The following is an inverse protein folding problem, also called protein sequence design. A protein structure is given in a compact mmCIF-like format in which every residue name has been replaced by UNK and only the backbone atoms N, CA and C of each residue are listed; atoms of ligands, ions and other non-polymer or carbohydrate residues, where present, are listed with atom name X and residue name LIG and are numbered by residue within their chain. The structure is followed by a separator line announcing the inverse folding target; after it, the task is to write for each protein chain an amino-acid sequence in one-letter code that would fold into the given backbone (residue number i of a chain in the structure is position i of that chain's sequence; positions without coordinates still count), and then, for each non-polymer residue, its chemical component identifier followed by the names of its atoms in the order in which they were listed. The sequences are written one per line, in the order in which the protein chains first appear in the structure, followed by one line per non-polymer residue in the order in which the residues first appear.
data_IF_052024604258
#
_entry.id   IF_052024604258
#
_cell.length_a   1.000
_cell.length_b   1.000
_cell.length_c   1.000
_cell.angle_alpha   90.00
_cell.angle_beta   90.00
_cell.angle_gamma   90.00
#
_symmetry.space_group_name_H-M   'P 1'
#
loop_
_entity.id
_entity.type
_entity.pdbx_description
1 polymer ?
#
# COMPACT_ATOMS: atom_id res chain seq x y z
N UNK A 1 10.30 9.18 12.54
CA UNK A 1 10.89 10.36 11.62
C UNK A 1 10.10 10.35 10.18
N UNK A 2 9.68 11.56 9.59
CA UNK A 2 9.44 11.60 8.47
C UNK A 2 9.37 11.07 7.04
N UNK A 3 8.93 10.54 6.01
CA UNK A 3 9.05 10.24 4.80
C UNK A 3 8.75 10.60 3.67
N UNK A 4 9.12 10.70 2.92
CA UNK A 4 8.51 10.35 1.55
C UNK A 4 8.68 9.86 0.26
N UNK A 5 7.86 9.10 -0.45
CA UNK A 5 7.72 8.14 -1.15
C UNK A 5 7.58 8.80 -2.61
N UNK A 6 8.63 9.10 -3.21
CA UNK A 6 7.88 10.26 -4.61
C UNK A 6 8.39 9.37 -6.15
N UNK A 7 7.11 8.55 -6.16
CA UNK A 7 7.15 7.53 -7.89
C UNK A 7 7.31 8.57 -8.75
N UNK A 8 9.29 8.39 -9.62
CA UNK A 8 9.14 8.90 -10.89
C UNK A 8 8.41 8.47 -12.02
N UNK A 9 7.28 8.01 -11.56
CA UNK A 9 6.31 7.91 -12.94
C UNK A 9 4.97 7.10 -12.26
N UNK A 10 4.07 6.33 -13.21
CA UNK A 10 3.42 5.51 -13.02
C UNK A 10 3.54 4.43 -12.79
N UNK A 11 2.85 3.82 -11.53
CA UNK A 11 3.26 2.83 -10.81
C UNK A 11 2.33 1.60 -10.97
N UNK A 12 2.58 0.36 -10.77
CA UNK A 12 2.19 -1.30 -10.81
C UNK A 12 2.10 -1.42 -9.50
N UNK A 13 0.98 -1.21 -8.85
CA UNK A 13 0.77 -1.41 -7.22
C UNK A 13 -0.16 -2.62 -7.70
N UNK A 14 0.32 -3.76 -8.27
CA UNK A 14 -0.23 -5.07 -7.98
C UNK A 14 -1.85 -5.89 -7.12
N UNK A 15 -2.72 -5.38 -7.89
CA UNK A 15 -4.17 -5.77 -7.26
C UNK A 15 -4.26 -7.07 -7.68
N UNK A 16 -5.72 -7.18 -6.89
CA UNK A 16 -6.58 -9.13 -6.88
C UNK A 16 -6.07 -9.47 -8.70
N UNK A 17 -6.04 -10.59 -8.64
CA UNK A 17 -5.90 -11.35 -9.51
C UNK A 17 -3.96 -11.98 -10.03
N UNK A 18 -4.46 -13.31 -10.87
CA UNK A 18 -3.07 -13.53 -11.66
C UNK A 18 -2.51 -12.58 -12.73
N UNK A 19 -1.28 -12.48 -12.31
CA UNK A 19 -0.40 -11.74 -13.89
C UNK A 19 0.54 -12.02 -13.86
N UNK A 20 0.56 -13.16 -15.03
CA UNK A 20 2.28 -14.07 -15.12
C UNK A 20 2.18 -13.37 -16.92
N UNK A 21 3.16 -13.05 -17.15
CA UNK A 21 3.83 -12.45 -18.77
C UNK A 21 4.08 -13.85 -19.23
N UNK A 22 4.31 -14.77 -18.59
CA UNK A 22 4.89 -16.28 -19.05
C UNK A 22 3.74 -17.12 -18.77
N UNK A 23 2.56 -16.97 -18.31
CA UNK A 23 1.34 -17.65 -18.24
C UNK A 23 0.67 -17.54 -19.32
N UNK A 24 0.86 -18.69 -20.43
CA UNK A 24 -0.31 -19.28 -21.42
C UNK A 24 -1.94 -19.19 -20.82
N UNK A 25 -2.35 -18.45 -20.88
CA UNK A 25 -3.81 -18.71 -20.28
C UNK A 25 -4.83 -17.25 -20.52
N UNK A 26 -6.32 -17.14 -20.26
CA UNK A 26 -7.21 -16.32 -21.23
C UNK A 26 -6.70 -15.00 -20.22
N UNK A 27 -6.16 -14.63 -19.42
CA UNK A 27 -6.26 -13.23 -19.16
C UNK A 27 -4.59 -12.10 -18.72
N UNK A 28 -3.61 -12.12 -19.53
CA UNK A 28 -2.70 -11.59 -19.07
C UNK A 28 -2.88 -10.04 -18.76
N UNK A 29 -3.72 -9.72 -18.19
CA UNK A 29 -4.24 -8.33 -17.88
C UNK A 29 -3.73 -8.42 -16.07
N UNK A 30 -2.96 -7.25 -15.66
CA UNK A 30 -2.68 -6.31 -14.97
C UNK A 30 -3.67 -5.42 -14.24
N UNK A 31 -4.25 -5.32 -13.03
CA UNK A 31 -4.87 -4.16 -12.63
C UNK A 31 -3.84 -3.69 -11.58
N UNK A 32 -3.50 -2.52 -11.31
CA UNK A 32 -2.92 -1.66 -10.38
C UNK A 32 -4.28 -1.04 -9.53
N UNK A 33 -3.68 -0.99 -8.31
CA UNK A 33 -4.29 -0.08 -7.21
C UNK A 33 -4.29 0.70 -7.34
N UNK A 34 -4.85 2.09 -6.95
CA UNK A 34 -4.96 3.56 -6.30
C UNK A 34 -4.48 3.80 -5.67
N UNK A 35 -4.21 2.81 -3.93
CA UNK A 35 -3.61 2.89 -3.11
C UNK A 35 -2.50 2.13 -2.46
N UNK A 36 -1.14 2.47 -2.17
CA UNK A 36 -0.40 1.59 -1.93
C UNK A 36 -0.46 0.36 -0.93
N UNK A 37 -0.36 -0.94 -0.54
CA UNK A 37 -0.33 -1.83 0.45
C UNK A 37 0.75 -1.78 1.16
N UNK A 38 0.39 -1.79 2.86
CA UNK A 38 1.54 -1.41 3.96
C UNK A 38 2.72 -2.36 3.31
N UNK A 39 2.32 -4.16 2.98
CA UNK A 39 3.88 -4.63 2.35
C UNK A 39 4.54 -4.43 1.16
N UNK A 40 4.20 -3.15 0.60
CA UNK A 40 4.80 -2.70 -0.63
C UNK A 40 5.79 -1.73 -0.40
N UNK A 41 5.00 -0.98 0.68
CA UNK A 41 5.80 0.31 1.71
C UNK A 41 7.26 -0.26 1.95
N UNK A 42 6.37 -1.71 3.21
CA UNK A 42 7.68 -2.21 4.30
C UNK A 42 8.80 -2.80 3.41
N UNK A 43 8.22 -3.10 2.23
CA UNK A 43 9.19 -3.82 1.59
C UNK A 43 10.02 -3.13 0.83
N UNK A 44 9.76 -1.93 0.16
CA UNK A 44 10.86 -0.86 -0.11
C UNK A 44 11.79 -0.24 1.18
N UNK A 45 10.79 -0.13 1.84
CA UNK A 45 12.02 0.87 2.90
C UNK A 45 13.02 -0.08 3.51
N UNK A 46 12.43 -1.95 3.79
CA UNK A 46 13.20 -2.95 4.30
C UNK A 46 14.52 -2.76 3.29
N UNK A 47 14.25 -2.49 2.06
CA UNK A 47 14.81 -3.40 0.43
C UNK A 47 16.36 -1.94 0.79
N UNK A 48 15.77 -0.90 1.62
CA UNK A 48 16.90 0.15 1.86
C UNK A 48 17.74 -0.20 3.02
N UNK A 49 17.40 -0.22 4.33
CA UNK A 49 17.56 -1.03 5.29
C UNK A 49 18.63 -1.88 4.63
N UNK A 50 18.62 -3.24 4.10
CA UNK A 50 18.76 -3.96 3.61
C UNK A 50 19.94 -4.44 2.74
N UNK A 51 19.93 -3.06 2.01
CA UNK A 51 21.26 -2.29 0.89
C UNK A 51 22.70 -2.50 1.43
N UNK A 52 22.60 -2.14 3.21
CA UNK A 52 23.62 -2.17 3.55
C UNK A 52 24.05 -3.48 4.76
N UNK A 53 23.16 -4.31 4.75
CA UNK A 53 23.17 -5.78 5.69
C UNK A 53 23.46 -6.81 5.43
N UNK A 54 23.27 -7.09 4.30
CA UNK A 54 23.36 -8.67 3.51
C UNK A 54 22.97 -10.12 4.59
N UNK A 55 21.54 -10.34 4.81
CA UNK A 55 21.44 -11.46 4.84
C UNK A 55 20.18 -12.27 4.44
N UNK A 56 20.26 -13.32 4.00
CA UNK A 56 19.03 -13.95 3.45
C UNK A 56 18.24 -15.24 4.52
N UNK A 57 16.87 -15.59 4.40
CA UNK A 57 15.74 -16.37 4.97
C UNK A 57 15.98 -17.53 4.78
N UNK A 58 15.28 -18.38 6.03
CA UNK A 58 14.97 -19.45 5.24
C UNK A 58 13.02 -20.31 4.99
N UNK A 59 12.41 -19.34 6.04
CA UNK A 59 10.46 -19.96 5.90
C UNK A 59 9.63 -18.76 5.72
N UNK A 60 8.54 -19.01 4.65
CA UNK A 60 7.58 -18.50 4.24
C UNK A 60 6.89 -16.96 5.55
N UNK A 61 7.01 -17.61 6.25
CA UNK A 61 5.61 -16.78 7.71
C UNK A 61 7.36 -16.16 8.37
N UNK A 62 8.73 -16.56 8.21
CA UNK A 62 9.51 -15.69 8.66
C UNK A 62 9.49 -14.88 7.48
N UNK A 63 9.38 -14.69 6.28
CA UNK A 63 9.66 -13.18 5.62
C UNK A 63 8.59 -12.27 6.05
N UNK A 64 7.51 -12.14 6.70
CA UNK A 64 6.99 -10.83 7.22
C UNK A 64 7.92 -10.37 8.58
N UNK A 65 8.37 -11.35 9.60
CA UNK A 65 9.03 -11.29 11.21
C UNK A 65 10.45 -10.59 9.98
N UNK A 66 11.06 -11.19 9.11
CA UNK A 66 12.23 -10.71 8.24
C UNK A 66 12.10 -9.53 7.86
N UNK A 67 10.87 -9.00 7.40
CA UNK A 67 10.81 -7.43 6.80
C UNK A 67 10.74 -6.75 8.24
N UNK A 68 9.78 -7.09 9.18
CA UNK A 68 9.91 -6.29 10.51
C UNK A 68 11.05 -6.46 10.94
N UNK A 69 11.85 -7.91 10.98
CA UNK A 69 13.40 -7.59 11.56
C UNK A 69 14.44 -6.62 11.16
N UNK A 70 14.52 -6.73 9.42
CA UNK A 70 15.30 -5.56 8.92
C UNK A 70 15.13 -4.42 9.48
N UNK A 71 13.62 -3.82 9.75
CA UNK A 71 13.27 -2.36 10.07
C UNK A 71 13.46 -2.39 11.28
N UNK A 72 13.49 -3.48 12.37
CA UNK A 72 13.54 -3.48 14.10
C UNK A 72 15.10 -2.92 13.74
N UNK A 73 16.39 -4.07 13.44
CA UNK A 73 17.62 -3.84 12.96
C UNK A 73 17.89 -2.86 12.41
N UNK A 74 17.21 -1.67 11.95
CA UNK A 74 17.36 -0.49 11.30
C UNK A 74 16.56 0.45 12.54
N UNK A 75 16.25 0.31 13.71
CA UNK A 75 15.68 1.37 14.26
C UNK A 75 14.01 1.36 14.41
N UNK A 76 13.64 1.43 13.38
CA UNK A 76 12.40 1.42 12.94
C UNK A 76 11.17 0.18 13.73
N UNK A 77 10.18 0.91 14.87
CA UNK A 77 9.88 -0.29 15.34
C UNK A 77 8.33 -0.33 14.49
N UNK A 78 7.95 0.50 14.23
CA UNK A 78 6.68 0.42 13.26
C UNK A 78 6.25 1.49 12.22
N UNK A 79 5.45 1.28 11.24
CA UNK A 79 5.68 2.14 9.93
C UNK A 79 4.56 2.65 10.11
N UNK A 80 3.68 3.96 10.15
CA UNK A 80 2.34 4.67 9.90
C UNK A 80 2.04 5.55 9.11
N UNK A 81 0.94 5.42 8.07
CA UNK A 81 0.33 5.64 6.75
C UNK A 81 0.06 4.52 6.19
N UNK A 82 -0.09 4.91 4.67
CA UNK A 82 0.51 6.42 4.17
C UNK A 82 -0.82 7.20 4.04
N UNK A 83 -0.07 8.85 3.84
CA UNK A 83 -1.04 9.75 3.30
C UNK A 83 -0.37 9.97 1.56
N UNK A 84 -1.25 10.81 1.47
CA UNK A 84 -0.69 11.46 -0.09
C UNK A 84 -0.86 12.64 0.06
N UNK A 85 0.12 13.29 -0.45
CA UNK A 85 0.84 14.88 -0.56
C UNK A 85 0.95 15.21 -2.34
N UNK A 86 0.06 16.40 -2.76
CA UNK A 86 0.21 17.13 -3.76
C UNK A 86 0.13 18.46 -3.78
N UNK A 87 0.78 19.55 -4.44
CA UNK A 87 0.18 20.54 -4.11
C UNK A 87 0.36 21.36 -2.76
N UNK A 88 0.95 20.98 -1.83
CA UNK A 88 0.76 21.43 -0.28
C UNK A 88 -0.36 20.99 0.42
N UNK A 89 -1.37 20.29 -0.69
CA UNK A 89 -2.50 19.56 0.00
C UNK A 89 -2.07 18.15 0.63
N UNK A 90 -2.64 17.80 1.43
CA UNK A 90 -2.51 16.35 2.09
C UNK A 90 -4.02 15.93 1.67
N UNK A 91 -4.28 14.49 1.45
CA UNK A 91 -5.00 13.53 0.64
C UNK A 91 -4.76 11.97 1.77
N UNK A 92 -6.13 11.57 2.43
CA UNK A 92 -6.57 10.19 2.41
C UNK A 92 -7.55 9.43 2.00
N UNK A 93 -6.95 8.58 2.14
CA UNK A 93 -8.35 7.17 0.88
C UNK A 93 -9.98 7.10 2.31
N UNK A 94 -10.92 7.35 1.62
CA UNK A 94 -12.26 7.24 2.13
C UNK A 94 -13.05 6.23 0.86
N UNK A 95 -13.89 5.62 1.48
CA UNK A 95 -14.61 4.59 1.27
C UNK A 95 -15.91 5.08 1.10
N UNK A 96 -16.50 4.95 -0.68
CA UNK A 96 -17.62 5.22 -0.63
C UNK A 96 -18.21 4.28 -1.54
N UNK A 97 -18.49 4.24 -3.13
CA UNK A 97 -19.31 3.61 -4.18
C UNK A 97 -17.30 3.52 -4.64
N UNK A 98 -16.44 2.72 -3.54
CA UNK A 98 -15.61 2.43 -4.07
C UNK A 98 -14.35 3.47 -3.09
N UNK A 99 -12.87 3.15 -3.76
CA UNK A 99 -11.85 3.51 -2.83
C UNK A 99 -11.76 5.01 -3.38
N UNK A 100 -12.18 6.80 -2.81
CA UNK A 100 -11.63 7.55 -3.51
C UNK A 100 -10.65 7.96 -2.72
N UNK A 101 -10.05 9.38 -3.07
CA UNK A 101 -8.78 9.95 -2.51
C UNK A 101 -8.96 11.34 -2.43
N UNK A 102 -9.36 11.53 -1.18
CA UNK A 102 -10.13 12.75 -1.04
C UNK A 102 -9.13 13.83 0.54
N UNK A 103 -9.32 15.26 0.03
CA UNK A 103 -8.71 16.40 1.17
C UNK A 103 -8.81 16.14 2.73
N UNK A 104 -7.81 16.31 3.48
CA UNK A 104 -8.04 15.87 4.56
C UNK A 104 -8.28 17.01 5.44
N UNK A 105 -8.60 18.16 4.60
CA UNK A 105 -8.86 19.26 5.12
C UNK A 105 -10.90 18.99 5.05
N UNK A 106 -11.40 18.74 3.80
CA UNK A 106 -12.92 17.84 3.94
C UNK A 106 -12.79 16.91 4.78
N UNK A 107 -12.15 16.24 5.48
CA UNK A 107 -12.31 14.85 5.58
C UNK A 107 -13.76 14.75 6.54
N UNK A 108 -13.87 15.11 7.87
CA UNK A 108 -15.16 15.46 8.51
C UNK A 108 -16.35 15.25 7.88
N UNK A 109 -16.41 16.62 6.89
CA UNK A 109 -17.63 16.62 6.62
C UNK A 109 -17.81 15.86 4.87
N UNK A 110 -17.04 15.24 4.52
CA UNK A 110 -16.95 14.11 3.69
C UNK A 110 -17.46 12.75 4.33
N UNK A 111 -16.59 12.63 5.53
CA UNK A 111 -16.93 11.27 6.36
C UNK A 111 -18.43 11.20 6.96
N UNK A 112 -18.60 12.14 7.06
CA UNK A 112 -20.46 12.89 8.10
C UNK A 112 -20.91 12.41 7.09
N UNK A 113 -21.36 12.64 5.68
CA UNK A 113 -21.81 12.65 4.70
C UNK A 113 -21.95 11.20 4.18
N UNK A 114 -21.04 10.43 4.04
CA UNK A 114 -20.84 8.86 3.60
C UNK A 114 -21.67 8.17 4.58
N UNK A 115 -21.09 8.82 6.23
CA UNK A 115 -21.91 8.15 7.24
C UNK A 115 -23.68 8.24 6.90
N UNK A 116 -24.04 9.36 7.03
CA UNK A 116 -25.60 9.18 6.43
C UNK A 116 -25.67 8.49 4.90
N UNK A 117 -25.39 8.28 4.00
CA UNK A 117 -25.46 7.32 3.11
C UNK A 117 -25.21 8.44 1.61
N UNK A 118 -24.68 9.17 1.78
CA UNK A 118 -23.77 10.44 0.56
C UNK A 118 -23.04 9.64 0.14
N UNK A 119 -22.88 8.40 -1.11
CA UNK A 119 -22.09 7.64 -1.63
C UNK A 119 -21.43 8.59 -2.35
N UNK A 120 -21.41 9.84 -3.44
CA UNK A 120 -21.06 10.04 -4.45
C UNK A 120 -20.14 11.32 -3.64
N UNK A 121 -18.98 11.40 -3.99
CA UNK A 121 -18.06 12.03 -3.46
C UNK A 121 -17.66 12.67 -5.04
N UNK A 122 -17.95 14.03 -5.40
CA UNK A 122 -17.23 14.97 -6.51
C UNK A 122 -15.93 14.93 -6.54
N UNK A 123 -15.48 15.80 -5.19
CA UNK A 123 -14.05 15.99 -4.91
C UNK A 123 -13.08 14.85 -4.68
N UNK A 124 -12.26 15.04 -5.26
CA UNK A 124 -10.57 14.12 -4.90
C UNK A 124 -9.77 14.19 -5.84
N UNK A 125 -8.71 13.68 -5.69
CA UNK A 125 -7.62 13.49 -6.46
C UNK A 125 -7.94 12.71 -7.90
N UNK A 126 -7.56 13.46 -8.80
CA UNK A 126 -8.00 12.72 -9.83
C UNK A 126 -6.38 11.70 -10.69
N UNK A 127 -6.62 10.26 -10.63
CA UNK A 127 -5.98 9.44 -10.29
C UNK A 127 -6.01 8.59 -12.01
N UNK A 128 -5.62 8.67 -12.63
CA UNK A 128 -5.31 7.97 -14.30
C UNK A 128 -4.99 6.40 -14.05
N UNK A 129 -5.59 5.73 -15.04
CA UNK A 129 -5.05 4.81 -15.35
C UNK A 129 -4.36 4.70 -16.31
N UNK A 130 -3.22 4.44 -16.83
CA UNK A 130 -2.27 4.19 -18.07
C UNK A 130 -2.17 2.47 -18.58
N UNK A 131 -2.74 2.22 -19.42
CA UNK A 131 -2.94 1.23 -19.98
C UNK A 131 -1.48 0.99 -21.02
N UNK A 132 -0.80 0.02 -20.57
CA UNK A 132 0.79 -0.48 -21.37
C UNK A 132 0.34 -2.03 -22.30
N UNK A 133 0.70 -1.91 -22.98
CA UNK A 133 0.38 -3.46 -23.93
C UNK A 133 1.98 -3.86 -24.26
N UNK A 134 2.50 -4.92 -24.01
CA UNK A 134 3.43 -5.49 -23.88
C UNK A 134 3.77 -6.60 -24.72
N UNK A 135 5.15 -6.95 -25.62
CA UNK A 135 5.43 -8.06 -25.94
C UNK A 135 6.75 -8.56 -25.54
N UNK A 136 6.85 -10.05 -25.39
CA UNK A 136 8.06 -10.37 -25.68
C UNK A 136 8.72 -10.89 -27.10
N UNK A 137 10.41 -10.52 -27.62
CA UNK A 137 10.88 -10.90 -28.45
C UNK A 137 12.22 -12.18 -28.58
N UNK A 138 11.88 -13.17 -29.65
CA UNK A 138 12.73 -13.64 -29.77
C UNK A 138 13.80 -13.11 -30.26
N UNK A 139 15.05 -12.40 -29.67
CA UNK A 139 15.97 -11.61 -30.44
C UNK A 139 17.58 -12.02 -30.41
N UNK A 140 17.38 -13.74 -29.91
CA UNK A 140 18.80 -13.93 -29.64
C UNK A 140 18.91 -15.16 -30.56
N UNK A 141 18.30 -15.99 -30.86
CA UNK A 141 18.64 -17.49 -31.63
C UNK A 141 18.89 -17.09 -33.16
N UNK A 142 18.19 -16.02 -33.93
CA UNK A 142 17.87 -16.00 -35.15
C UNK A 142 18.22 -15.13 -36.05
N UNK A 143 18.57 -13.94 -35.24
CA UNK A 143 19.15 -12.60 -35.73
C UNK A 143 17.99 -11.70 -36.18
N UNK A 144 16.47 -12.44 -36.06
CA UNK A 144 14.86 -11.85 -36.62
C UNK A 144 14.27 -11.17 -35.52
N UNK A 145 14.46 -10.38 -35.29
CA UNK A 145 13.54 -9.81 -34.34
C UNK A 145 11.69 -10.29 -34.06
N UNK A 146 11.22 -11.37 -34.18
CA UNK A 146 9.88 -11.96 -33.74
C UNK A 146 9.38 -12.10 -32.74
N UNK A 147 8.34 -11.95 -31.91
CA UNK A 147 7.13 -11.59 -31.21
C UNK A 147 7.28 -13.48 -30.72
N UNK A 148 7.52 -13.41 -29.61
CA UNK A 148 7.03 -14.73 -29.20
C UNK A 148 5.69 -15.20 -28.46
N UNK A 149 5.03 -16.61 -28.96
CA UNK A 149 3.93 -16.62 -29.43
C UNK A 149 3.67 -16.83 -28.63
N UNK A 150 2.10 -16.18 -28.09
CA UNK A 150 1.87 -16.36 -26.49
C UNK A 150 2.22 -15.33 -25.52
N UNK A 151 3.43 -14.20 -25.64
CA UNK A 151 3.49 -12.88 -25.42
C UNK A 151 2.84 -12.00 -25.15
N UNK A 152 1.72 -11.62 -24.92
CA UNK A 152 1.00 -10.50 -25.54
C UNK A 152 0.32 -10.17 -24.08
N UNK A 153 0.63 -9.17 -23.09
CA UNK A 153 0.35 -8.44 -21.71
C UNK A 153 -0.20 -7.14 -21.84
N UNK A 154 -0.90 -7.10 -21.08
CA UNK A 154 -1.96 -5.43 -20.65
C UNK A 154 -1.41 -5.15 -19.39
N UNK A 155 -0.86 -4.51 -18.99
CA UNK A 155 -0.80 -3.67 -17.90
C UNK A 155 -1.92 -2.42 -17.40
N UNK A 156 -2.35 -2.15 -16.74
CA UNK A 156 -3.21 -0.84 -16.31
C UNK A 156 -2.74 -0.43 -14.59
N UNK A 157 -2.19 0.75 -15.09
CA UNK A 157 -0.55 1.19 -14.25
C UNK A 157 -1.37 2.51 -13.63
N UNK A 158 -1.14 2.65 -12.70
CA UNK A 158 -2.27 3.62 -11.56
C UNK A 158 -1.21 5.04 -12.23
N UNK A 159 -1.20 6.21 -12.43
CA UNK A 159 -0.73 7.39 -12.50
C UNK A 159 -1.34 8.74 -12.02
N UNK A 160 -0.60 9.12 -11.03
CA UNK A 160 -0.62 10.11 -9.92
C UNK A 160 -0.31 11.51 -10.59
N UNK A 161 -1.12 12.45 -10.07
CA UNK A 161 -0.71 13.45 -10.78
C UNK A 161 1.38 14.04 -9.97
N UNK A 162 2.06 14.24 -11.51
CA UNK A 162 3.20 14.70 -11.06
C UNK A 162 3.50 15.32 -9.96
N UNK A 163 4.50 15.24 -9.39
CA UNK A 163 4.90 16.00 -8.00
C UNK A 163 3.98 14.86 -6.76
N UNK A 164 3.22 14.26 -6.78
CA UNK A 164 2.46 13.45 -5.90
C UNK A 164 3.89 12.83 -4.94
N UNK A 165 3.76 12.62 -3.53
CA UNK A 165 4.20 12.21 -2.87
C UNK A 165 3.46 11.59 -1.79
N UNK A 166 4.23 10.06 -1.52
CA UNK A 166 3.27 8.91 -0.27
C UNK A 166 4.25 9.72 1.09
N UNK A 167 3.22 9.95 1.92
CA UNK A 167 4.21 10.51 3.49
C UNK A 167 3.59 8.72 4.11
N UNK A 168 4.87 8.87 5.09
CA UNK A 168 4.74 8.04 5.92
C UNK A 168 5.53 8.71 7.37
N UNK A 169 5.07 8.29 8.85
CA UNK A 169 5.83 8.17 10.00
C UNK A 169 6.76 6.65 9.91
N UNK A 170 7.77 6.69 10.66
CA UNK A 170 9.09 5.86 10.46
C UNK A 170 8.79 6.15 12.34
N UNK A 171 8.48 4.80 13.08
CA UNK A 171 8.74 5.21 14.54
C UNK A 171 9.85 4.30 15.18
N UNK A 172 10.09 5.05 15.96
CA UNK A 172 11.34 4.23 16.79
C UNK A 172 12.48 5.25 16.85
N UNK A 173 13.76 4.72 16.19
CA UNK A 173 14.97 5.35 15.82
C UNK A 173 15.67 5.12 14.51
N UNK A 174 14.92 5.42 13.48
CA UNK A 174 15.07 5.35 12.33
C UNK A 174 16.73 5.31 11.75
N UNK A 175 17.53 4.28 11.71
CA UNK A 175 18.72 4.79 10.45
C UNK A 175 18.50 3.71 9.41
N UNK A 176 18.34 4.71 8.49
CA UNK A 176 18.31 4.41 6.90
C UNK A 176 19.18 5.01 6.21
N UNK A 177 19.85 4.81 5.09
CA UNK A 177 20.12 5.77 3.76
C UNK A 177 19.24 6.60 2.62
N UNK A 178 19.25 8.07 4.08
CA UNK A 178 18.46 8.91 2.57
C UNK A 178 19.07 10.23 2.68
N UNK A 179 18.58 10.61 0.97
CA UNK A 179 17.83 10.18 0.45
C UNK A 179 18.12 8.99 -0.66
N UNK A 180 17.51 8.10 -1.12
CA UNK A 180 17.81 7.30 -1.98
C UNK A 180 17.14 6.75 -3.16
N UNK A 181 17.29 5.43 -3.58
CA UNK A 181 16.24 5.53 -4.78
C UNK A 181 16.12 3.96 -4.64
N UNK A 182 14.23 3.85 -4.57
CA UNK A 182 14.23 2.18 -4.48
C UNK A 182 13.54 1.77 -5.28
N UNK A 183 13.14 0.43 -5.53
CA UNK A 183 12.22 -0.40 -6.27
C UNK A 183 10.90 -0.32 -5.52
N UNK A 184 9.60 0.47 -6.17
CA UNK A 184 8.53 1.19 -5.57
C UNK A 184 7.32 0.31 -6.53
N UNK A 185 6.91 -0.72 -5.54
CA UNK A 185 5.75 -1.37 -6.66
C UNK A 185 6.14 -2.40 -7.54
N UNK A 186 5.47 -3.23 -8.51
CA UNK A 186 5.99 -4.04 -9.13
C UNK A 186 6.52 -3.09 -10.53
N UNK A 187 7.41 -4.33 -11.66
CA UNK A 187 7.98 -3.93 -12.87
C UNK A 187 8.49 -3.34 -12.73
N UNK A 188 9.69 -3.18 -12.15
CA UNK A 188 10.87 -2.15 -11.99
C UNK A 188 10.73 -0.91 -12.21
N UNK A 189 9.71 -0.40 -11.08
CA UNK A 189 9.46 1.19 -11.16
C UNK A 189 9.89 1.62 -9.45
N UNK A 190 10.42 2.43 -10.40
CA UNK A 190 11.65 3.47 -9.14
C UNK A 190 10.61 4.55 -8.84
N UNK A 191 11.15 4.66 -7.28
CA UNK A 191 11.14 6.04 -6.73
C UNK A 191 11.78 6.73 -6.11
N UNK A 192 11.85 7.82 -5.33
CA UNK A 192 12.63 8.46 -4.57
C UNK A 192 11.72 8.24 -3.16
N UNK A 193 13.07 8.25 -2.07
CA UNK A 193 12.82 8.35 -0.62
C UNK A 193 13.52 9.30 -0.09
N UNK A 194 13.13 10.21 0.83
CA UNK A 194 13.57 11.34 1.37
C UNK A 194 12.81 11.59 3.00
N UNK A 195 13.98 12.57 3.63
CA UNK A 195 12.99 12.86 4.76
C UNK A 195 12.17 14.14 5.07
N UNK A 196 11.16 14.45 5.40
CA UNK A 196 10.34 15.66 4.81
C UNK A 196 9.58 15.82 6.57
N UNK A 197 8.88 16.98 6.46
CA UNK A 197 8.12 17.90 7.48
C UNK A 197 6.86 16.45 7.60
N UNK A 198 6.80 17.47 9.30
CA UNK A 198 5.40 16.56 9.82
C UNK A 198 4.32 16.80 9.40
N UNK A 199 3.12 15.95 9.31
CA UNK A 199 1.93 16.21 8.83
C UNK A 199 1.00 16.81 10.00
N UNK A 200 0.47 17.77 9.88
CA UNK A 200 -0.45 18.29 11.09
C UNK A 200 -1.67 16.54 10.81
N UNK A 201 -2.02 16.31 12.05
CA UNK A 201 -2.87 15.37 12.02
C UNK A 201 -4.10 15.56 13.09
N UNK A 202 -5.42 15.51 12.62
CA UNK A 202 -6.74 15.27 13.32
C UNK A 202 -6.35 14.87 14.88
N UNK A 203 -6.30 15.27 16.07
CA UNK A 203 -5.74 14.97 17.13
C UNK A 203 -7.54 14.34 17.81
N UNK A 204 -8.40 14.30 17.59
CA UNK A 204 -9.39 13.93 18.61
C UNK A 204 -10.93 13.29 17.80
N UNK A 205 -11.05 12.85 18.27
CA UNK A 205 -12.38 11.40 17.28
C UNK A 205 -12.86 10.02 18.29
N UNK A 206 -14.09 9.88 18.11
CA UNK A 206 -14.51 8.62 18.78
C UNK A 206 -14.61 8.08 17.27
N UNK A 207 -14.13 8.26 15.98
CA UNK A 207 -14.43 7.62 15.13
C UNK A 207 -13.03 7.36 14.48
N UNK A 208 -13.02 6.51 13.27
CA UNK A 208 -11.50 6.72 12.96
C UNK A 208 -11.32 6.13 11.27
N UNK A 209 -10.71 6.71 10.58
CA UNK A 209 -10.21 6.43 9.03
C UNK A 209 -9.49 5.29 9.01
N UNK A 210 -9.30 4.18 8.48
CA UNK A 210 -8.30 3.42 8.17
C UNK A 210 -7.49 4.10 6.86
N UNK A 211 -6.47 4.53 7.12
CA UNK A 211 -5.20 4.68 6.26
C UNK A 211 -4.87 3.61 4.96
N UNK A 212 -4.77 1.75 5.85
CA UNK A 212 -4.36 1.27 5.46
C UNK A 212 -5.42 0.12 5.79
N UNK A 213 -5.27 -1.27 4.88
CA UNK A 213 -6.37 -2.13 5.61
C UNK A 213 -6.42 -2.53 7.12
N UNK A 214 -7.40 -3.27 7.79
CA UNK A 214 -6.73 -4.05 8.80
C UNK A 214 -7.18 -5.22 8.84
N UNK A 215 -6.52 -6.38 9.07
CA UNK A 215 -6.29 -7.87 9.10
C UNK A 215 -7.94 -8.16 9.78
N UNK A 216 -8.59 -8.56 9.90
CA UNK A 216 -9.70 -9.11 10.90
C UNK A 216 -9.88 -10.98 11.03
N UNK A 217 -9.91 -11.14 12.03
CA UNK A 217 -10.81 -13.31 12.45
C UNK A 217 -12.01 -13.12 12.00
N UNK A 218 -12.59 -12.32 12.94
CA UNK A 218 -14.15 -12.57 13.04
C UNK A 218 -15.09 -11.44 12.44
N UNK A 219 -16.46 -11.01 12.23
CA UNK A 219 -16.89 -9.81 11.80
C UNK A 219 -16.76 -8.92 12.43
N UNK A 220 -16.98 -7.34 12.20
CA UNK A 220 -16.30 -6.15 12.74
C UNK A 220 -17.48 -5.42 12.90
N UNK A 221 -18.51 -5.62 14.29
CA UNK A 221 -19.24 -4.80 14.53
C UNK A 221 -18.79 -3.27 15.12
N UNK A 222 -17.73 -3.15 14.29
CA UNK A 222 -17.33 -1.48 14.46
C UNK A 222 -17.25 -0.58 13.26
N UNK A 223 -17.62 -1.73 12.06
CA UNK A 223 -17.87 -0.72 10.68
C UNK A 223 -18.77 0.07 11.04
N UNK A 224 -18.74 1.07 10.86
CA UNK A 224 -19.89 2.26 9.86
C UNK A 224 -19.89 2.50 8.52
N UNK A 225 -19.21 2.68 8.16
CA UNK A 225 -19.16 2.66 6.39
C UNK A 225 -17.45 2.18 5.93
N UNK A 226 -17.45 1.11 4.91
CA UNK A 226 -16.21 0.95 4.28
C UNK A 226 -16.73 -0.33 3.15
N UNK A 227 -15.99 -1.14 3.10
CA UNK A 227 -15.68 -2.50 2.79
C UNK A 227 -14.68 -3.46 3.51
N UNK A 228 -15.07 -4.94 3.70
CA UNK A 228 -14.98 -6.10 3.78
C UNK A 228 -14.09 -6.52 2.76
N UNK A 229 -12.65 -7.28 2.81
CA UNK A 229 -13.01 -8.06 1.45
C UNK A 229 -11.56 -9.09 1.87
N UNK A 230 -11.33 -10.19 1.22
CA UNK A 230 -10.03 -11.31 1.35
C UNK A 230 -9.28 -10.29 0.05
N UNK A 231 -7.63 -9.97 1.23
CA UNK A 231 -6.94 -9.32 0.72
C UNK A 231 -5.20 -10.20 0.96
N UNK A 232 -4.69 -10.37 -0.27
CA UNK A 232 -3.31 -11.19 -0.32
C UNK A 232 -2.30 -10.03 0.75
N UNK A 233 -1.50 -10.46 1.31
CA UNK A 233 -0.53 -9.46 1.99
C UNK A 233 0.76 -9.11 1.05
N UNK A 234 0.68 -9.42 -0.77
CA UNK A 234 1.32 -9.21 -1.52
C UNK A 234 2.67 -10.25 -1.81
N UNK A 235 4.04 -10.07 -2.25
CA UNK A 235 4.79 -11.11 -2.89
C UNK A 235 6.27 -11.76 -1.87
N UNK A 236 6.22 -12.30 -1.53
CA UNK A 236 8.05 -12.81 -1.12
C UNK A 236 8.78 -12.86 -2.28
N UNK A 237 9.88 -11.77 -2.04
CA UNK A 237 10.94 -11.48 -3.13
C UNK A 237 11.77 -12.77 -2.42
N UNK A 238 12.28 -12.96 -1.21
CA UNK A 238 12.89 -14.02 -0.66
C UNK A 238 12.70 -15.14 -1.44
N UNK A 239 11.38 -15.65 -1.68
CA UNK A 239 10.99 -16.75 -2.04
C UNK A 239 9.94 -17.28 -3.57
N UNK A 240 10.34 -16.13 -3.98
CA UNK A 240 9.57 -15.85 -5.05
C UNK A 240 8.11 -16.62 -5.00
N UNK A 241 7.36 -16.74 -3.78
CA UNK A 241 5.97 -16.67 -3.69
C UNK A 241 4.86 -15.56 -2.99
N UNK A 242 3.48 -15.82 -3.47
CA UNK A 242 2.46 -15.20 -3.30
C UNK A 242 2.41 -15.60 -1.42
N UNK A 243 2.32 -13.92 -0.70
CA UNK A 243 1.81 -14.52 0.59
C UNK A 243 0.73 -14.54 0.96
N UNK A 244 0.06 -15.18 2.16
CA UNK A 244 -0.89 -15.44 2.51
C UNK A 244 -1.86 -14.19 2.25
N UNK A 245 -3.42 -14.88 1.93
CA UNK A 245 -4.86 -14.07 2.12
C UNK A 245 -4.77 -13.98 3.07
N UNK A 246 -5.76 -12.74 3.72
CA UNK A 246 -6.39 -12.39 5.19
C UNK A 246 -7.78 -11.71 4.30
N UNK A 247 -8.41 -11.86 5.67
CA UNK A 247 -10.00 -11.04 5.61
C UNK A 247 -9.40 -9.92 6.26
N UNK A 248 -9.74 -8.57 5.68
CA UNK A 248 -9.46 -6.96 6.14
C UNK A 248 -10.71 -6.45 5.54
N UNK A 249 -10.73 -5.56 6.76
CA UNK A 249 -11.44 -4.18 6.36
C UNK A 249 -10.80 -3.32 5.78
N UNK A 250 -11.32 -2.78 4.48
CA UNK A 250 -10.10 -2.24 3.62
C UNK A 250 -9.78 -0.50 4.47
N UNK A 251 -9.00 0.13 3.40
CA UNK A 251 -8.54 1.66 3.62
C UNK A 251 -9.80 2.49 3.24
N UNK A 252 -9.56 4.03 3.64
CA UNK A 252 -10.90 4.30 3.33
C UNK A 252 -11.95 4.18 4.36
N UNK A 253 -12.42 2.86 5.03
CA UNK A 253 -13.55 2.65 5.68
C UNK A 253 -12.86 3.31 7.09
N UNK A 254 -14.67 3.57 7.79
CA UNK A 254 -14.61 5.32 8.78
C UNK A 254 -15.41 3.59 9.91
N UNK A 255 -14.62 3.31 10.56
CA UNK A 255 -14.85 2.48 12.41
C UNK A 255 -15.26 3.54 12.96
N UNK A 256 -16.23 3.12 14.30
CA UNK A 256 -16.56 3.27 15.44
C UNK A 256 -15.74 2.74 16.38
N UNK A 257 -14.92 3.05 17.36
CA UNK A 257 -14.61 2.79 18.37
C UNK A 257 -15.96 2.48 19.51
N UNK A 258 -16.17 1.64 20.75
CA UNK A 258 -16.38 1.90 21.87
C UNK A 258 -15.15 2.36 23.12
N UNK A 259 -15.80 2.89 24.00
CA UNK A 259 -14.64 3.42 24.94
C UNK A 259 -13.34 2.29 25.46
N UNK A 260 -13.84 1.09 25.62
CA UNK A 260 -13.61 -0.35 25.52
C UNK A 260 -12.46 -0.43 24.45
N UNK A 261 -12.64 -0.08 23.43
CA UNK A 261 -11.97 -0.77 21.80
C UNK A 261 -10.78 -0.20 22.05
N UNK A 262 -9.49 -0.77 21.39
CA UNK A 262 -8.68 -0.41 20.65
C UNK A 262 -8.90 -0.78 19.21
N UNK A 263 -8.05 0.23 18.55
CA UNK A 263 -7.87 -0.56 17.24
C UNK A 263 -6.93 -1.59 17.12
N UNK A 264 -6.30 -1.86 18.04
CA UNK A 264 -5.00 -3.21 17.96
C UNK A 264 -5.67 -4.15 18.40
N UNK A 265 -7.11 -4.23 19.00
CA UNK A 265 -7.85 -5.20 19.30
C UNK A 265 -8.62 -5.52 18.30
N UNK A 266 -9.07 -5.08 17.30
CA UNK A 266 -9.38 -5.51 16.02
C UNK A 266 -8.13 -6.12 14.84
N UNK A 267 -7.17 -6.19 15.39
CA UNK A 267 -6.03 -6.64 14.99
C UNK A 267 -5.96 -8.10 15.45
N UNK A 268 -6.86 -8.80 15.80
CA UNK A 268 -7.13 -9.83 16.26
C UNK A 268 -6.43 -10.77 15.80
N UNK A 269 -5.29 -11.02 15.35
CA UNK A 269 -4.80 -12.07 13.99
C UNK A 269 -3.59 -12.96 14.19
N UNK A 270 -3.15 -14.24 14.53
CA UNK A 270 -1.66 -14.65 15.20
C UNK A 270 -0.66 -13.96 14.57
N UNK A 271 -0.79 -12.81 13.55
CA UNK A 271 0.70 -12.10 13.24
C UNK A 271 0.19 -10.25 13.70
N UNK A 272 -1.02 -10.14 14.25
CA UNK A 272 -1.57 -8.36 14.69
C UNK A 272 -0.32 -7.88 14.94
N UNK A 273 0.63 -8.23 15.86
CA UNK A 273 2.07 -7.15 15.98
C UNK A 273 2.47 -7.10 15.22
N UNK A 274 3.36 -8.61 14.07
CA UNK A 274 4.06 -7.95 12.99
C UNK A 274 3.13 -7.52 12.08
N UNK A 275 1.82 -7.13 11.66
CA UNK A 275 1.45 -6.52 10.69
C UNK A 275 1.43 -5.21 11.24
N UNK A 276 1.00 -5.08 12.17
CA UNK A 276 1.00 -3.51 12.69
C UNK A 276 2.29 -3.19 12.51
N UNK A 277 3.29 -3.64 13.00
CA UNK A 277 4.86 -2.88 12.74
C UNK A 277 4.83 -2.86 11.74
N UNK A 278 4.25 -3.16 10.15
CA UNK A 278 4.46 -3.52 9.21
C UNK A 278 3.71 -1.94 8.20
N UNK A 279 2.83 -1.91 8.98
CA UNK A 279 1.75 -0.34 9.15
C UNK A 279 0.29 -1.07 8.77
N UNK A 280 0.28 -2.44 8.64
CA UNK A 280 -1.28 -2.47 8.76
C UNK A 280 -1.97 -2.09 9.65
N UNK A 281 -3.55 -1.57 9.57
CA UNK A 281 -4.38 -1.22 10.18
C UNK A 281 -4.18 0.41 10.66
N UNK A 282 -3.01 1.32 10.13
CA UNK A 282 -2.88 2.25 10.29
C UNK A 282 -4.18 3.49 10.15
N UNK A 283 -3.96 4.27 11.20
CA UNK A 283 -5.56 4.31 11.15
C UNK A 283 -5.67 6.30 11.82
N UNK A 284 -6.29 7.29 11.21
CA UNK A 284 -6.20 8.49 12.00
C UNK A 284 -7.58 8.82 12.40
N UNK A 285 -7.73 9.83 13.52
CA UNK A 285 -9.07 10.10 14.15
C UNK A 285 -9.82 10.56 13.77
N UNK A 286 -11.08 10.83 13.13
CA UNK A 286 -12.25 11.41 12.79
C UNK A 286 -13.20 12.49 13.50
#
# INVERSE_FOLDING_TARGET
MWVSIKPDGPLFLRGHGEFDPSARGPIPFGRSLSWPRPGTIAGAIASLAYRERGTSPSTPWEDLKLVAGILEDAGISSIWGPLLRYKDEVYVPLWARGLKIVKLSSLRTLAGSVERGCLSIAEGLDIRNIQYVGTALLSRELGQKRVREGYLFIRNMTSFPPGTEFLLELRGSPSIPLPSRVKFGGEGRIAKVAETEPVELPKEGNRLLLLSPAPIRSGSNFLISGSIDVRGLGFSLARRKRRPLVRAILEGSILKLSSTDNVYNLLDHPFGLTLKRLGYGSSLSL
#
